data_IF_490971382222
#
_entry.id   IF_490971382222
#
_cell.length_a   1.000
_cell.length_b   1.000
_cell.length_c   1.000
_cell.angle_alpha   90.00
_cell.angle_beta   90.00
_cell.angle_gamma   90.00
#
_symmetry.space_group_name_H-M   'P 1'
#
loop_
_entity.id
_entity.type
_entity.pdbx_description
1 polymer ?
#
# COMPACT_ATOMS: atom_id res chain seq x y z
N UNK A 1 -40.90 112.44 22.19
CA UNK A 1 -40.53 111.68 20.61
C UNK A 1 -39.93 112.26 19.82
N UNK A 2 -38.31 113.07 19.06
CA UNK A 2 -37.69 111.34 18.72
C UNK A 2 -38.33 111.09 17.26
N UNK A 3 -37.75 112.27 16.34
CA UNK A 3 -37.19 111.35 14.99
C UNK A 3 -36.24 111.82 14.72
N UNK A 4 -34.58 111.12 14.63
CA UNK A 4 -33.91 111.95 13.97
C UNK A 4 -33.69 111.66 12.48
N UNK A 5 -34.22 112.60 11.27
CA UNK A 5 -33.99 112.60 10.07
C UNK A 5 -32.84 113.05 10.06
N UNK A 6 -32.11 111.68 9.50
CA UNK A 6 -30.42 111.76 9.02
C UNK A 6 -30.91 112.04 7.70
N UNK A 7 -30.97 113.75 7.28
CA UNK A 7 -30.98 114.01 5.77
C UNK A 7 -29.58 113.15 4.86
N UNK A 8 -30.43 112.61 3.41
CA UNK A 8 -29.41 111.84 2.85
C UNK A 8 -28.53 112.09 1.98
N UNK A 9 -27.50 112.09 1.30
CA UNK A 9 -26.24 112.71 1.43
C UNK A 9 -26.83 113.67 -0.16
N UNK A 10 -26.59 114.72 -0.30
CA UNK A 10 -26.71 115.80 -1.49
C UNK A 10 -26.43 115.40 -2.71
N UNK A 11 -27.13 115.93 -3.73
CA UNK A 11 -26.87 114.83 -4.95
C UNK A 11 -25.44 115.87 -5.66
N UNK A 12 -24.88 114.62 -6.05
CA UNK A 12 -23.54 115.02 -7.04
C UNK A 12 -23.67 116.44 -8.00
N UNK A 13 -22.78 117.11 -8.00
CA UNK A 13 -22.81 118.24 -9.11
C UNK A 13 -23.21 117.63 -10.11
N UNK A 14 -23.80 118.39 -10.88
CA UNK A 14 -23.96 118.24 -12.53
C UNK A 14 -22.68 118.31 -13.46
N UNK A 15 -21.98 116.78 -13.80
CA UNK A 15 -21.17 116.75 -14.47
C UNK A 15 -20.74 117.50 -16.20
N UNK A 16 -19.61 118.05 -16.28
CA UNK A 16 -19.74 118.79 -17.24
C UNK A 16 -19.45 117.52 -18.70
N UNK A 17 -19.54 118.25 -19.57
CA UNK A 17 -19.44 117.30 -20.67
C UNK A 17 -18.30 116.55 -21.16
N UNK A 18 -17.25 117.22 -20.86
CA UNK A 18 -16.11 116.15 -21.28
C UNK A 18 -15.74 115.67 -19.63
N UNK A 19 -16.09 115.91 -18.91
CA UNK A 19 -16.27 114.59 -18.19
C UNK A 19 -17.48 112.95 -18.41
N UNK A 20 -18.10 113.50 -18.59
CA UNK A 20 -19.07 112.47 -19.09
C UNK A 20 -18.44 112.01 -20.76
N UNK A 21 -17.61 112.48 -21.48
CA UNK A 21 -16.79 111.77 -22.44
C UNK A 21 -15.72 111.52 -22.16
N UNK A 22 -14.85 111.39 -20.75
CA UNK A 22 -13.96 110.77 -20.52
C UNK A 22 -14.31 109.58 -19.54
N UNK A 23 -15.12 109.71 -18.50
CA UNK A 23 -16.13 108.39 -18.24
C UNK A 23 -16.70 107.39 -18.94
N UNK A 24 -17.18 108.05 -20.64
CA UNK A 24 -17.32 106.86 -21.57
C UNK A 24 -15.92 106.14 -22.12
N UNK A 25 -15.20 107.19 -22.38
CA UNK A 25 -13.66 106.79 -22.89
C UNK A 25 -13.52 105.00 -21.76
N UNK A 26 -13.57 105.44 -20.35
CA UNK A 26 -13.13 104.75 -19.49
C UNK A 26 -13.99 103.06 -19.35
N UNK A 27 -14.92 103.44 -19.67
CA UNK A 27 -15.88 102.08 -20.15
C UNK A 27 -16.04 101.88 -21.01
N UNK A 28 -15.65 102.15 -22.24
CA UNK A 28 -15.08 101.41 -23.30
C UNK A 28 -13.76 100.90 -23.32
N UNK A 29 -12.55 100.97 -22.53
CA UNK A 29 -11.74 100.43 -21.98
C UNK A 29 -11.74 99.28 -21.18
N UNK A 30 -12.84 99.65 -20.36
CA UNK A 30 -13.16 98.69 -19.56
C UNK A 30 -14.01 96.95 -20.15
N UNK A 31 -14.79 97.86 -21.08
CA UNK A 31 -15.05 96.62 -21.89
C UNK A 31 -14.64 96.08 -23.41
N UNK A 32 -13.42 96.49 -23.32
CA UNK A 32 -12.76 95.96 -24.57
C UNK A 32 -11.79 94.99 -23.43
N UNK A 33 -11.15 95.39 -22.42
CA UNK A 33 -10.21 94.32 -21.28
C UNK A 33 -11.59 92.92 -21.12
N UNK A 34 -12.70 93.47 -20.95
CA UNK A 34 -13.75 92.28 -20.67
C UNK A 34 -13.60 91.49 -21.32
N UNK A 35 -13.67 92.31 -22.79
CA UNK A 35 -13.69 91.83 -24.12
C UNK A 35 -12.77 90.71 -24.60
N UNK A 36 -11.41 90.97 -23.86
CA UNK A 36 -9.85 90.55 -24.23
C UNK A 36 -9.90 89.40 -23.04
N UNK A 37 -10.34 89.30 -22.07
CA UNK A 37 -10.77 88.38 -20.56
C UNK A 37 -11.27 87.18 -21.39
N UNK A 38 -12.80 87.25 -21.79
CA UNK A 38 -13.39 86.32 -22.04
C UNK A 38 -13.11 85.82 -23.58
N UNK A 39 -12.29 86.47 -24.31
CA UNK A 39 -11.68 85.67 -25.54
C UNK A 39 -10.91 84.75 -25.15
N UNK A 40 -9.55 85.52 -24.33
CA UNK A 40 -9.08 84.16 -24.01
C UNK A 40 -8.99 83.36 -23.19
N UNK A 41 -10.41 83.24 -22.54
CA UNK A 41 -10.66 82.38 -21.27
C UNK A 41 -11.23 81.40 -22.43
N UNK A 42 -12.28 82.10 -23.36
CA UNK A 42 -13.03 80.86 -24.38
C UNK A 42 -12.24 79.88 -24.96
N UNK A 43 -10.73 80.90 -25.98
CA UNK A 43 -9.61 80.17 -26.59
C UNK A 43 -9.19 79.03 -25.48
N UNK A 44 -8.80 78.97 -24.22
CA UNK A 44 -8.48 78.49 -23.30
C UNK A 44 -8.95 77.08 -22.97
N UNK A 45 -10.80 77.53 -22.49
CA UNK A 45 -11.40 76.45 -22.90
C UNK A 45 -11.63 75.25 -24.00
N UNK A 46 -11.81 76.48 -25.57
CA UNK A 46 -11.61 75.31 -26.45
C UNK A 46 -10.78 74.41 -26.74
N UNK A 47 -9.58 74.60 -26.43
CA UNK A 47 -8.46 74.49 -26.21
C UNK A 47 -8.34 72.85 -25.10
N UNK A 48 -8.70 73.30 -24.09
CA UNK A 48 -8.80 72.12 -22.58
C UNK A 48 -9.79 70.77 -23.56
N UNK A 49 -10.64 71.49 -24.07
CA UNK A 49 -11.86 70.47 -24.26
C UNK A 49 -11.59 69.69 -25.59
N UNK A 50 -10.82 70.07 -26.50
CA UNK A 50 -10.38 69.98 -27.64
C UNK A 50 -9.25 68.95 -26.96
N UNK A 51 -8.14 68.75 -26.16
CA UNK A 51 -7.16 68.19 -25.63
C UNK A 51 -8.27 66.74 -24.70
N UNK A 52 -9.19 67.44 -23.66
CA UNK A 52 -9.88 66.27 -22.85
C UNK A 52 -10.71 65.63 -23.91
N UNK A 53 -11.63 65.28 -25.02
CA UNK A 53 -11.98 65.33 -25.81
C UNK A 53 -10.80 63.67 -26.67
N UNK A 54 -9.67 64.16 -27.15
CA UNK A 54 -8.51 63.27 -27.44
C UNK A 54 -8.53 62.29 -26.48
N UNK A 55 -7.96 62.54 -24.75
CA UNK A 55 -8.20 61.93 -23.86
C UNK A 55 -8.61 60.87 -24.11
N UNK A 56 -9.88 61.32 -23.87
CA UNK A 56 -11.33 60.48 -23.35
C UNK A 56 -11.11 59.52 -24.72
N UNK A 57 -11.25 59.84 -25.94
CA UNK A 57 -11.04 58.76 -27.18
C UNK A 57 -10.11 57.42 -26.76
N UNK A 58 -8.89 58.37 -26.32
CA UNK A 58 -7.99 57.00 -26.62
C UNK A 58 -8.52 56.36 -25.56
N UNK A 59 -8.58 56.72 -24.55
CA UNK A 59 -9.26 55.65 -23.01
C UNK A 59 -10.37 54.80 -23.59
N UNK A 60 -11.05 55.60 -24.22
CA UNK A 60 -12.82 54.57 -24.44
C UNK A 60 -11.85 53.58 -25.62
N UNK A 61 -10.61 53.52 -26.18
CA UNK A 61 -10.14 52.38 -27.46
C UNK A 61 -9.71 51.89 -26.86
N UNK A 62 -8.23 52.29 -25.56
CA UNK A 62 -7.70 51.35 -24.70
C UNK A 62 -8.46 50.31 -24.17
N UNK A 63 -9.79 51.12 -23.37
CA UNK A 63 -10.53 50.22 -22.75
C UNK A 63 -11.37 49.01 -23.43
N UNK A 64 -12.03 49.11 -25.10
CA UNK A 64 -12.41 48.30 -25.82
C UNK A 64 -11.38 47.18 -25.94
N UNK A 65 -10.06 47.70 -26.45
CA UNK A 65 -9.20 46.64 -27.06
C UNK A 65 -8.74 45.75 -25.44
N UNK A 66 -8.57 46.30 -24.29
CA UNK A 66 -8.63 45.25 -22.86
C UNK A 66 -9.80 44.44 -22.19
N UNK A 67 -10.88 45.16 -22.81
CA UNK A 67 -12.24 44.40 -23.17
C UNK A 67 -12.58 42.99 -23.72
N UNK A 68 -11.93 42.96 -24.72
CA UNK A 68 -11.40 42.21 -26.18
C UNK A 68 -10.62 41.36 -25.64
N UNK A 69 -9.35 41.66 -25.00
CA UNK A 69 -8.52 40.64 -24.44
C UNK A 69 -9.11 40.31 -23.66
N UNK A 70 -9.48 40.51 -22.65
CA UNK A 70 -10.48 39.91 -21.35
C UNK A 70 -11.52 38.63 -21.66
N UNK A 71 -12.25 39.57 -22.73
CA UNK A 71 -12.83 38.02 -23.29
C UNK A 71 -12.36 36.62 -24.15
N UNK A 72 -11.48 37.44 -24.44
CA UNK A 72 -10.75 36.52 -25.42
C UNK A 72 -10.02 35.41 -24.41
N UNK A 73 -9.41 35.67 -23.79
CA UNK A 73 -8.38 35.07 -22.33
C UNK A 73 -9.43 34.28 -21.78
N UNK A 74 -10.83 35.14 -21.25
CA UNK A 74 -11.51 34.23 -20.37
C UNK A 74 -12.32 33.09 -21.60
N UNK A 75 -12.51 33.40 -22.97
CA UNK A 75 -13.43 32.50 -23.69
C UNK A 75 -11.98 31.03 -23.88
N UNK A 76 -10.86 31.51 -23.60
CA UNK A 76 -9.67 30.23 -24.38
C UNK A 76 -9.50 29.72 -22.83
N UNK A 77 -9.40 30.41 -21.88
CA UNK A 77 -9.33 29.62 -20.31
C UNK A 77 -10.69 28.68 -19.99
N UNK A 78 -11.72 29.10 -20.48
CA UNK A 78 -12.87 28.30 -20.12
C UNK A 78 -12.92 26.97 -21.04
N UNK A 79 -12.65 27.23 -22.62
CA UNK A 79 -12.19 25.79 -23.12
C UNK A 79 -11.43 25.34 -23.05
N UNK A 80 -10.06 25.14 -22.28
CA UNK A 80 -9.03 24.79 -21.95
C UNK A 80 -9.43 23.88 -20.42
N UNK A 81 -10.41 24.65 -19.52
CA UNK A 81 -10.97 23.85 -18.58
C UNK A 81 -11.90 23.09 -18.65
N UNK A 82 -12.79 23.00 -20.04
CA UNK A 82 -13.94 22.48 -20.45
C UNK A 82 -12.90 21.08 -21.00
N UNK A 83 -12.03 21.34 -21.66
CA UNK A 83 -11.20 20.37 -22.15
C UNK A 83 -10.89 19.40 -21.27
N UNK A 84 -9.78 19.75 -20.34
CA UNK A 84 -9.35 19.14 -19.60
C UNK A 84 -10.12 18.55 -18.70
N UNK A 85 -11.56 19.42 -17.94
CA UNK A 85 -12.49 18.26 -17.69
C UNK A 85 -12.75 16.87 -18.66
N UNK A 86 -13.18 17.14 -19.74
CA UNK A 86 -13.45 16.51 -20.61
C UNK A 86 -12.18 15.47 -20.65
N UNK A 87 -11.39 15.38 -20.42
CA UNK A 87 -9.59 13.97 -20.77
C UNK A 87 -10.10 13.79 -19.39
N UNK A 88 -10.18 14.47 -18.40
CA UNK A 88 -10.06 13.82 -16.86
C UNK A 88 -11.39 12.46 -16.80
N UNK A 89 -12.44 12.82 -17.09
CA UNK A 89 -13.64 12.41 -17.22
C UNK A 89 -12.95 10.95 -17.91
N UNK A 90 -12.66 11.20 -19.44
CA UNK A 90 -12.27 9.84 -19.95
C UNK A 90 -11.45 9.35 -19.68
N UNK A 91 -10.63 9.61 -18.89
CA UNK A 91 -9.35 8.89 -18.14
C UNK A 91 -10.07 8.15 -16.68
N UNK A 92 -10.97 8.69 -16.11
CA UNK A 92 -11.58 8.46 -14.99
C UNK A 92 -12.61 6.82 -15.81
N UNK A 93 -13.26 7.15 -16.53
CA UNK A 93 -13.73 6.44 -17.40
C UNK A 93 -12.68 5.37 -17.98
N UNK A 94 -12.02 5.46 -18.10
CA UNK A 94 -10.67 3.91 -18.77
C UNK A 94 -10.23 3.37 -17.92
N UNK A 95 -9.67 3.81 -16.59
CA UNK A 95 -9.84 3.56 -15.49
C UNK A 95 -10.55 2.73 -14.68
N UNK A 96 -11.84 3.00 -14.53
CA UNK A 96 -12.81 2.13 -14.57
C UNK A 96 -13.31 1.05 -15.37
N UNK A 97 -12.76 0.40 -16.63
CA UNK A 97 -13.15 -0.43 -17.61
C UNK A 97 -12.86 -1.90 -16.57
N UNK A 98 -13.47 -2.43 -17.00
CA UNK A 98 -13.65 -3.91 -16.09
C UNK A 98 -12.72 -4.21 -14.43
N UNK A 99 -13.77 -3.49 -13.52
CA UNK A 99 -12.93 -4.11 -12.28
C UNK A 99 -13.69 -5.59 -12.20
N UNK A 100 -12.28 -5.51 -11.51
CA UNK A 100 -12.06 -7.56 -10.41
C UNK A 100 -12.22 -7.46 -9.08
N UNK A 101 -12.36 -8.61 -8.47
CA UNK A 101 -11.95 -9.02 -7.37
C UNK A 101 -11.46 -10.24 -7.21
N UNK A 102 -10.45 -10.04 -6.46
CA UNK A 102 -9.13 -10.78 -6.28
C UNK A 102 -9.31 -11.54 -5.49
N UNK A 103 -9.71 -13.17 -5.04
CA UNK A 103 -9.89 -13.68 -3.73
C UNK A 103 -8.40 -15.00 -3.91
N UNK A 104 -7.74 -14.85 -2.50
CA UNK A 104 -6.39 -15.30 -2.10
C UNK A 104 -6.68 -16.51 -1.19
N UNK A 105 -6.52 -17.53 -1.79
CA UNK A 105 -6.51 -18.50 -0.58
C UNK A 105 -4.91 -19.54 -0.47
N UNK A 106 -4.70 -19.65 0.78
CA UNK A 106 -3.60 -20.49 1.41
C UNK A 106 -4.46 -22.08 1.79
N UNK A 107 -4.12 -22.83 0.80
CA UNK A 107 -5.23 -24.17 1.46
C UNK A 107 -4.43 -24.80 1.95
N UNK A 108 -3.22 -24.99 2.17
CA UNK A 108 -2.52 -26.13 3.29
C UNK A 108 -2.35 -25.24 4.40
N UNK A 109 -2.91 -23.86 4.42
CA UNK A 109 -3.12 -22.98 5.94
C UNK A 109 -4.09 -24.23 6.86
N UNK A 110 -3.27 -24.20 8.37
CA UNK A 110 -4.70 -24.43 9.09
C UNK A 110 -6.29 -23.80 9.04
N UNK A 111 -7.08 -24.23 9.32
CA UNK A 111 -8.73 -23.66 8.93
C UNK A 111 -8.78 -23.76 7.67
N UNK A 112 -7.93 -24.08 6.51
CA UNK A 112 -8.62 -23.22 5.12
C UNK A 112 -8.71 -24.41 4.09
N UNK A 113 -8.49 -25.84 4.93
CA UNK A 113 -8.23 -27.06 4.30
C UNK A 113 -9.80 -27.16 3.84
N UNK A 114 -10.20 -27.51 2.66
CA UNK A 114 -11.57 -27.32 2.00
C UNK A 114 -12.50 -28.77 2.11
N UNK A 115 -13.64 -28.76 2.28
CA UNK A 115 -14.81 -29.85 2.83
C UNK A 115 -13.89 -30.94 2.04
N UNK A 116 -14.49 -32.06 2.51
CA UNK A 116 -13.65 -33.60 2.03
C UNK A 116 -14.94 -33.78 0.81
N UNK A 117 -16.19 -32.75 1.11
CA UNK A 117 -17.12 -33.55 -0.03
C UNK A 117 -16.93 -33.24 -1.53
N UNK A 118 -15.70 -32.10 -1.48
CA UNK A 118 -15.06 -31.35 -3.04
C UNK A 118 -13.71 -32.57 -2.71
N UNK A 119 -12.39 -32.82 -2.25
CA UNK A 119 -11.21 -33.29 -2.42
C UNK A 119 -11.36 -34.86 -2.57
N UNK A 120 -12.48 -35.48 -2.17
CA UNK A 120 -12.12 -36.83 -2.57
C UNK A 120 -13.07 -37.46 -3.40
N UNK A 121 -13.38 -36.12 -4.69
CA UNK A 121 -14.10 -36.58 -5.98
C UNK A 121 -13.54 -36.16 -7.40
N UNK A 122 -11.72 -36.02 -6.85
CA UNK A 122 -10.78 -35.82 -8.28
C UNK A 122 -11.26 -34.58 -8.72
N UNK A 123 -11.86 -34.62 -9.98
CA UNK A 123 -11.34 -33.42 -11.00
C UNK A 123 -13.09 -32.62 -10.89
N UNK A 124 -14.17 -34.03 -10.70
CA UNK A 124 -15.44 -33.30 -10.38
C UNK A 124 -15.84 -32.93 -9.15
N UNK A 125 -14.75 -33.21 -8.26
CA UNK A 125 -14.63 -32.31 -7.16
C UNK A 125 -13.91 -30.88 -6.91
N UNK A 126 -12.94 -30.89 -7.63
CA UNK A 126 -12.32 -29.25 -8.28
C UNK A 126 -13.34 -28.61 -8.62
N UNK A 127 -14.27 -29.30 -9.84
CA UNK A 127 -15.66 -28.61 -10.60
C UNK A 127 -16.14 -27.86 -9.68
N UNK A 128 -17.27 -29.17 -8.83
CA UNK A 128 -17.50 -29.00 -7.83
C UNK A 128 -17.27 -27.49 -6.60
N UNK A 129 -16.39 -27.21 -6.43
CA UNK A 129 -15.34 -26.21 -5.79
C UNK A 129 -15.32 -24.97 -6.01
N UNK A 130 -15.09 -25.33 -7.64
CA UNK A 130 -14.54 -23.88 -8.35
C UNK A 130 -16.70 -23.44 -8.62
N UNK A 131 -17.54 -24.12 -8.65
CA UNK A 131 -18.72 -23.73 -8.98
C UNK A 131 -19.47 -23.33 -7.50
N UNK A 132 -18.93 -24.03 -6.35
CA UNK A 132 -19.35 -23.35 -4.88
C UNK A 132 -18.80 -21.93 -4.41
N UNK A 133 -17.46 -22.17 -4.67
CA UNK A 133 -16.86 -20.91 -4.68
C UNK A 133 -17.57 -19.82 -5.29
N UNK A 134 -17.31 -19.84 -6.66
CA UNK A 134 -17.67 -18.91 -7.25
C UNK A 134 -19.61 -18.24 -7.02
N UNK A 135 -20.29 -19.15 -6.58
CA UNK A 135 -21.92 -18.78 -6.34
C UNK A 135 -21.32 -18.08 -4.66
N UNK A 136 -20.66 -18.21 -3.53
CA UNK A 136 -20.78 -18.11 -2.66
C UNK A 136 -20.09 -16.59 -2.72
N UNK A 137 -18.96 -16.66 -3.53
CA UNK A 137 -18.02 -15.26 -3.73
C UNK A 137 -19.71 -14.26 -4.46
N UNK A 138 -20.02 -14.51 -5.48
CA UNK A 138 -20.96 -13.60 -5.84
C UNK A 138 -22.31 -13.10 -4.96
N UNK A 139 -22.53 -14.13 -4.02
CA UNK A 139 -23.62 -13.17 -3.37
C UNK A 139 -23.04 -13.00 -2.29
N UNK A 140 -21.90 -13.26 -1.67
CA UNK A 140 -21.13 -12.11 -1.03
C UNK A 140 -21.25 -10.47 -1.20
N UNK A 141 -21.06 -10.77 -3.00
CA UNK A 141 -19.96 -9.69 -3.42
C UNK A 141 -21.74 -8.76 -3.72
N UNK A 142 -22.57 -9.53 -3.85
CA UNK A 142 -24.33 -8.30 -3.67
C UNK A 142 -24.65 -8.09 -2.75
N UNK A 143 -24.25 -8.18 -1.39
CA UNK A 143 -23.73 -7.39 -0.38
C UNK A 143 -23.12 -6.15 0.10
N UNK A 144 -22.32 -6.33 -0.74
CA UNK A 144 -21.23 -4.99 -0.96
C UNK A 144 -21.68 -4.09 -1.98
N UNK A 145 -21.99 -4.55 -3.27
CA UNK A 145 -21.80 -3.70 -4.89
C UNK A 145 -23.17 -4.23 -5.28
N UNK A 146 -23.92 -3.05 -5.85
CA UNK A 146 -25.12 -2.93 -6.49
C UNK A 146 -24.76 -3.82 -7.71
N UNK A 147 -23.20 -3.94 -8.28
CA UNK A 147 -22.87 -3.84 -9.26
C UNK A 147 -21.93 -5.08 -9.37
N UNK A 148 -22.30 -5.83 -8.85
CA UNK A 148 -21.35 -7.30 -8.34
C UNK A 148 -21.90 -8.18 -9.48
N UNK A 149 -22.57 -8.78 -9.60
CA UNK A 149 -22.47 -9.41 -11.34
C UNK A 149 -21.91 -9.07 -12.14
N UNK A 150 -21.55 -7.57 -12.41
CA UNK A 150 -20.75 -7.33 -13.54
C UNK A 150 -19.15 -7.44 -12.97
N UNK A 151 -18.89 -7.88 -12.15
CA UNK A 151 -17.75 -7.61 -11.82
C UNK A 151 -16.68 -9.11 -11.92
N UNK A 152 -15.81 -9.42 -12.59
CA UNK A 152 -14.38 -10.26 -13.11
C UNK A 152 -14.19 -10.94 -11.49
N UNK A 153 -14.44 -11.65 -11.67
CA UNK A 153 -13.64 -12.86 -10.45
C UNK A 153 -12.45 -13.43 -10.69
N UNK A 154 -11.22 -13.91 -10.16
CA UNK A 154 -10.14 -14.13 -10.03
C UNK A 154 -9.85 -14.89 -8.55
N UNK A 155 -9.77 -16.34 -9.11
CA UNK A 155 -9.39 -16.74 -8.28
C UNK A 155 -7.82 -17.10 -8.28
N UNK A 156 -7.31 -17.65 -6.80
CA UNK A 156 -5.62 -18.10 -6.38
C UNK A 156 -5.98 -18.37 -5.64
N UNK A 157 -5.32 -20.06 -5.37
CA UNK A 157 -5.52 -20.82 -4.56
C UNK A 157 -4.18 -21.29 -4.54
N UNK A 158 -3.24 -21.18 -3.22
CA UNK A 158 -1.92 -21.55 -3.46
C UNK A 158 -1.81 -22.40 -1.81
N UNK A 159 -1.66 -23.49 -2.93
CA UNK A 159 -0.89 -24.81 -1.31
C UNK A 159 0.57 -25.70 -2.38
N UNK A 160 1.31 -26.03 -1.51
CA UNK A 160 2.32 -27.42 -1.35
C UNK A 160 1.19 -28.38 -1.81
N UNK A 161 1.61 -28.98 -3.15
CA UNK A 161 0.60 -29.56 -3.34
C UNK A 161 1.00 -31.46 -3.14
N UNK A 162 2.16 -31.34 -2.86
CA UNK A 162 2.72 -32.85 -2.28
C UNK A 162 2.94 -32.96 -0.72
N UNK A 163 3.09 -31.83 -0.20
CA UNK A 163 2.56 -31.65 1.33
C UNK A 163 1.43 -32.05 1.63
N UNK A 164 0.48 -31.85 1.09
CA UNK A 164 -1.15 -31.25 1.35
C UNK A 164 -1.95 -32.66 1.06
N UNK A 165 -1.01 -33.35 -0.20
CA UNK A 165 -1.55 -34.88 -0.46
C UNK A 165 -0.77 -35.49 0.34
N UNK A 166 0.10 -35.47 0.75
CA UNK A 166 1.17 -36.78 1.90
C UNK A 166 0.23 -36.30 3.21
N UNK A 167 -0.45 -35.25 3.31
CA UNK A 167 -1.53 -35.15 4.49
C UNK A 167 -2.30 -35.82 4.74
N UNK A 168 -2.79 -35.50 3.37
CA UNK A 168 -4.59 -36.28 3.01
C UNK A 168 -4.64 -37.73 2.61
N UNK A 169 -3.12 -38.21 2.02
CA UNK A 169 -3.13 -40.18 2.46
C UNK A 169 -3.44 -40.36 3.48
N UNK A 170 -2.44 -39.40 4.55
CA UNK A 170 -2.81 -40.13 5.89
C UNK A 170 -3.60 -40.45 6.76
N UNK A 171 -4.92 -39.02 6.43
CA UNK A 171 -6.24 -38.83 6.64
C UNK A 171 -7.02 -40.09 5.69
N UNK A 172 -7.07 -40.76 5.45
CA UNK A 172 -7.61 -41.89 4.15
C UNK A 172 -8.57 -40.77 2.96
N UNK A 173 -7.93 -39.56 3.23
CA UNK A 173 -8.77 -38.62 2.09
C UNK A 173 -8.88 -38.77 0.66
N UNK A 174 -7.51 -39.11 0.12
CA UNK A 174 -6.82 -39.19 -1.08
C UNK A 174 -5.72 -40.54 -1.25
N UNK A 175 -5.94 -41.06 -2.25
CA UNK A 175 -4.63 -42.43 -2.32
C UNK A 175 -3.38 -41.79 -2.23
N UNK A 176 -2.96 -41.05 -3.12
CA UNK A 176 -1.82 -40.19 -3.98
C UNK A 176 -2.17 -38.79 -4.71
N UNK A 177 -0.96 -38.26 -4.78
CA UNK A 177 -0.99 -37.11 -5.31
C UNK A 177 -1.56 -36.90 -6.70
N UNK A 178 -1.08 -38.02 -7.71
CA UNK A 178 -2.53 -38.34 -8.52
C UNK A 178 -3.87 -38.05 -8.68
N UNK A 179 -4.81 -37.79 -7.42
CA UNK A 179 -6.00 -37.74 -7.07
C UNK A 179 -5.99 -35.82 -6.78
N UNK A 180 -5.38 -35.43 -6.41
CA UNK A 180 -5.03 -34.11 -5.60
C UNK A 180 -4.98 -33.38 -6.99
N UNK A 181 -4.07 -33.90 -8.10
CA UNK A 181 -3.68 -33.46 -9.41
C UNK A 181 -5.07 -33.20 -10.36
N UNK A 182 -5.46 -34.33 -10.18
CA UNK A 182 -6.75 -34.16 -10.73
C UNK A 182 -7.72 -33.22 -10.42
N UNK A 183 -7.94 -33.04 -8.82
CA UNK A 183 -8.71 -32.65 -8.42
C UNK A 183 -8.25 -30.63 -8.88
N UNK A 184 -7.32 -29.99 -8.05
CA UNK A 184 -6.27 -28.65 -8.71
C UNK A 184 -6.90 -28.80 -10.27
N UNK A 185 -6.39 -29.77 -11.32
CA UNK A 185 -7.10 -29.56 -12.98
C UNK A 185 -8.22 -29.20 -13.06
N UNK A 186 -9.29 -30.21 -12.31
CA UNK A 186 -10.72 -29.95 -12.88
C UNK A 186 -11.32 -28.81 -11.98
N UNK A 187 -9.99 -27.70 -10.89
CA UNK A 187 -10.93 -26.57 -10.46
C UNK A 187 -10.12 -25.20 -11.71
N UNK A 188 -9.11 -25.60 -12.09
CA UNK A 188 -8.75 -24.59 -12.71
C UNK A 188 -9.70 -24.89 -14.13
N UNK A 189 -9.43 -26.01 -14.81
CA UNK A 189 -10.53 -25.81 -16.01
C UNK A 189 -12.02 -25.77 -16.05
N UNK A 190 -12.60 -25.43 -14.74
CA UNK A 190 -13.81 -25.47 -14.44
C UNK A 190 -14.19 -23.89 -15.17
N UNK A 191 -13.75 -22.66 -14.02
CA UNK A 191 -13.76 -21.29 -14.33
C UNK A 191 -12.14 -20.59 -14.68
N UNK A 192 -12.42 -20.05 -16.14
CA UNK A 192 -10.84 -19.65 -16.46
C UNK A 192 -10.34 -18.52 -15.86
N UNK A 193 -10.75 -17.65 -14.87
CA UNK A 193 -9.86 -17.05 -13.98
C UNK A 193 -9.95 -17.69 -12.76
N UNK A 194 -9.81 -18.68 -12.95
CA UNK A 194 -9.33 -19.48 -11.33
C UNK A 194 -8.48 -20.34 -11.75
N UNK A 195 -7.36 -20.15 -10.87
CA UNK A 195 -5.88 -21.02 -10.38
C UNK A 195 -5.66 -21.61 -9.29
N UNK A 196 -5.23 -22.64 -9.70
CA UNK A 196 -4.70 -23.52 -8.56
C UNK A 196 -3.24 -23.63 -8.95
N UNK A 197 -2.24 -22.97 -7.57
CA UNK A 197 -1.09 -22.60 -7.81
C UNK A 197 -0.07 -24.10 -6.83
N UNK A 198 0.68 -24.37 -7.22
CA UNK A 198 1.52 -25.76 -6.43
C UNK A 198 2.69 -24.93 -6.01
N UNK A 199 3.06 -24.31 -4.63
CA UNK A 199 4.08 -23.88 -4.35
C UNK A 199 5.49 -24.43 -4.17
N UNK A 200 5.37 -25.97 -4.65
CA UNK A 200 6.08 -26.72 -4.43
C UNK A 200 6.64 -26.72 -3.03
N UNK A 201 8.05 -27.80 -2.70
CA UNK A 201 8.47 -28.12 -1.50
C UNK A 201 9.73 -27.49 -1.17
N UNK A 202 9.18 -25.82 -1.17
CA UNK A 202 10.64 -25.01 -0.88
C UNK A 202 10.90 -24.46 0.47
N UNK A 203 12.44 -24.18 1.08
CA UNK A 203 12.95 -22.97 1.98
C UNK A 203 12.00 -21.72 1.51
N UNK A 204 12.48 -20.81 0.36
CA UNK A 204 11.66 -20.02 0.14
C UNK A 204 10.52 -19.73 -0.69
N UNK A 205 9.52 -19.70 0.62
CA UNK A 205 8.47 -19.22 0.42
C UNK A 205 7.20 -20.35 0.10
N UNK A 206 6.09 -20.46 1.53
CA UNK A 206 5.20 -20.84 1.24
C UNK A 206 3.77 -20.44 0.83
N UNK A 207 3.05 -21.23 0.82
CA UNK A 207 1.61 -20.85 0.30
C UNK A 207 1.16 -19.25 0.68
N UNK A 208 1.36 -19.24 2.01
CA UNK A 208 1.21 -17.78 3.06
C UNK A 208 1.95 -16.41 2.24
N UNK A 209 2.97 -16.70 2.06
CA UNK A 209 3.76 -15.72 1.42
C UNK A 209 3.60 -15.68 0.04
N UNK A 210 3.16 -16.52 -1.02
CA UNK A 210 2.74 -16.03 -2.10
C UNK A 210 0.88 -14.92 -2.21
N UNK A 211 0.53 -15.60 -0.96
CA UNK A 211 -0.62 -14.90 -0.83
C UNK A 211 -0.72 -13.42 -0.59
N UNK A 212 0.81 -13.20 0.58
CA UNK A 212 0.76 -11.52 0.97
C UNK A 212 1.28 -11.30 0.13
N UNK A 213 2.25 -11.53 -0.79
CA UNK A 213 2.75 -10.69 -1.81
C UNK A 213 1.63 -10.59 -2.99
N UNK A 214 1.34 -11.32 -3.19
CA UNK A 214 -0.04 -11.34 -4.32
C UNK A 214 -1.12 -9.62 -3.60
N UNK A 215 -1.27 -10.28 -2.30
CA UNK A 215 -2.35 -9.13 -1.87
C UNK A 215 -2.17 -7.63 -1.85
N UNK A 216 -0.34 -7.61 -1.07
CA UNK A 216 0.37 -5.85 -1.76
C UNK A 216 0.45 -5.76 -2.87
N UNK A 217 0.40 -6.64 -4.11
CA UNK A 217 0.25 -6.24 -5.62
C UNK A 217 -0.61 -5.69 -5.78
N UNK A 218 -1.70 -6.60 -5.97
CA UNK A 218 -3.26 -5.87 -6.10
C UNK A 218 -3.70 -5.08 -5.32
N UNK A 219 -3.29 -4.97 -4.41
CA UNK A 219 -4.08 -3.72 -3.38
C UNK A 219 -3.77 -2.59 -3.77
N UNK A 220 -2.87 -2.33 -4.49
CA UNK A 220 -2.61 -0.88 -5.68
C UNK A 220 -3.15 -0.88 -6.61
N UNK A 221 -3.79 -1.63 -7.29
CA UNK A 221 -4.38 -1.99 -8.44
C UNK A 221 -5.65 -0.67 -8.52
N UNK A 222 -5.62 0.16 -9.13
CA UNK A 222 -6.75 1.28 -9.17
C UNK A 222 -7.94 0.24 -9.55
N UNK A 223 -7.71 -0.60 -10.63
CA UNK A 223 -9.15 -2.01 -10.89
C UNK A 223 -9.72 -2.98 -9.91
N UNK A 224 -8.43 -2.90 -8.66
CA UNK A 224 -9.33 -3.61 -8.01
C UNK A 224 -10.57 -2.85 -7.39
N UNK A 225 -11.91 -3.94 -7.03
CA UNK A 225 -12.53 -3.34 -6.26
C UNK A 225 -12.91 -3.97 -4.60
N UNK A 226 -12.11 -5.31 -4.46
CA UNK A 226 -12.01 -6.02 -4.02
C UNK A 226 -11.25 -6.91 -3.51
N UNK A 227 -10.41 -7.14 -2.15
CA UNK A 227 -10.10 -8.18 -2.11
C UNK A 227 -10.40 -9.24 -0.59
N UNK A 228 -10.55 -10.72 -0.92
CA UNK A 228 -10.72 -11.29 -0.35
C UNK A 228 -9.89 -12.54 0.17
N UNK A 229 -9.37 -13.46 1.13
CA UNK A 229 -8.29 -13.55 1.39
C UNK A 229 -8.71 -14.50 2.45
N UNK A 230 -8.38 -15.63 2.41
CA UNK A 230 -8.56 -17.10 2.99
C UNK A 230 -7.03 -17.16 3.55
N UNK A 231 -6.32 -16.85 4.75
CA UNK A 231 -4.66 -17.17 4.87
C UNK A 231 -4.52 -17.33 6.45
N UNK A 232 -3.32 -17.50 6.72
CA UNK A 232 -3.38 -18.12 8.15
C UNK A 232 -2.97 -16.27 8.66
N UNK A 233 -3.35 -16.36 9.96
CA UNK A 233 -3.13 -14.50 10.73
C UNK A 233 -1.67 -14.59 10.67
N UNK A 234 -0.52 -15.60 10.70
CA UNK A 234 0.59 -15.27 10.81
C UNK A 234 1.45 -14.72 9.61
N UNK A 235 0.87 -15.13 8.28
CA UNK A 235 1.47 -14.67 6.98
C UNK A 235 0.39 -12.92 6.62
N UNK A 236 -0.79 -12.82 7.81
CA UNK A 236 -1.08 -11.00 7.42
C UNK A 236 -0.58 -10.13 8.51
N UNK A 237 0.55 -9.75 8.78
CA UNK A 237 0.89 -8.99 9.71
C UNK A 237 0.54 -7.76 9.51
N UNK A 238 -0.09 -6.97 11.21
CA UNK A 238 -0.90 -5.60 10.84
C UNK A 238 -0.02 -5.13 9.61
N UNK A 239 1.15 -4.72 10.34
CA UNK A 239 1.85 -3.75 9.47
C UNK A 239 1.67 -3.99 8.27
N UNK A 240 1.16 -5.08 7.32
CA UNK A 240 1.26 -4.99 5.86
C UNK A 240 -0.13 -4.61 5.85
N UNK A 241 -1.22 -4.98 6.90
CA UNK A 241 -2.52 -4.46 6.06
C UNK A 241 -2.71 -2.74 6.34
N UNK A 242 -2.15 -2.09 7.16
CA UNK A 242 -1.97 -0.63 7.46
C UNK A 242 -1.56 -0.12 6.02
N UNK A 243 -0.86 -0.78 4.72
CA UNK A 243 -0.44 -0.21 4.12
C UNK A 243 -1.89 0.09 3.24
N UNK A 244 -2.78 -0.95 3.71
CA UNK A 244 -3.65 -1.55 2.36
C UNK A 244 -4.60 -0.49 2.58
N UNK A 245 -5.86 -0.37 1.83
CA UNK A 245 -7.27 0.29 2.13
C UNK A 245 -8.23 -1.11 1.99
N UNK A 246 -8.16 -0.88 4.10
CA UNK A 246 -8.71 -1.78 4.37
C UNK A 246 -10.30 -1.96 4.15
N UNK A 247 -10.89 -1.04 3.43
CA UNK A 247 -12.80 -0.96 3.18
C UNK A 247 -12.80 -2.26 2.28
N UNK A 248 -11.70 -2.29 0.95
CA UNK A 248 -11.24 -2.88 -0.19
C UNK A 248 -10.97 -4.47 0.29
N UNK A 249 -10.83 -4.83 1.59
CA UNK A 249 -10.24 -6.28 1.85
C UNK A 249 -11.43 -6.87 2.80
N UNK A 250 -11.82 -8.40 2.58
CA UNK A 250 -12.77 -9.29 3.75
C UNK A 250 -11.15 -10.14 4.28
N UNK A 251 -11.38 -11.04 5.29
CA UNK A 251 -10.60 -11.93 5.52
C UNK A 251 -11.66 -13.14 5.62
N UNK A 252 -11.62 -13.75 5.27
CA UNK A 252 -12.30 -15.52 5.54
C UNK A 252 -12.09 -15.92 6.93
N UNK A 253 -12.82 -15.89 8.09
CA UNK A 253 -12.70 -16.82 8.83
C UNK A 253 -13.33 -17.87 9.28
N UNK A 254 -12.30 -19.23 9.13
CA UNK A 254 -11.99 -20.14 9.03
C UNK A 254 -12.25 -20.78 10.70
N UNK A 255 -11.36 -20.02 11.57
CA UNK A 255 -10.59 -19.76 12.96
C UNK A 255 -10.80 -18.54 13.62
N UNK A 256 -11.13 -18.60 15.02
CA UNK A 256 -11.16 -17.58 15.73
C UNK A 256 -9.52 -16.46 15.29
N UNK A 257 -9.84 -15.46 14.93
CA UNK A 257 -8.87 -14.66 14.47
C UNK A 257 -8.03 -13.88 15.70
N UNK A 258 -6.88 -13.44 15.65
CA UNK A 258 -6.17 -12.54 16.58
C UNK A 258 -6.69 -11.52 17.05
N UNK A 259 -5.95 -10.79 18.06
CA UNK A 259 -6.83 -9.39 18.18
C UNK A 259 -6.24 -8.38 17.73
N UNK A 260 -5.18 -9.18 16.60
CA UNK A 260 -4.17 -7.68 15.91
C UNK A 260 -4.92 -7.43 14.81
N UNK A 261 -5.94 -8.98 14.26
CA UNK A 261 -6.88 -8.68 13.14
C UNK A 261 -8.14 -7.90 13.54
N UNK A 262 -8.82 -8.73 14.71
CA UNK A 262 -9.90 -7.93 14.91
C UNK A 262 -9.59 -6.49 15.26
N UNK A 263 -9.11 -5.81 15.77
CA UNK A 263 -8.82 -4.56 16.10
C UNK A 263 -8.78 -3.69 15.04
N UNK A 264 -8.69 -4.14 13.74
CA UNK A 264 -8.73 -3.42 12.54
C UNK A 264 -10.29 -3.48 11.89
N UNK A 265 -10.47 -2.37 11.28
CA UNK A 265 -11.43 -1.95 10.83
C UNK A 265 -12.00 -2.75 9.48
N UNK A 266 -11.43 -4.38 9.33
CA UNK A 266 -11.61 -5.06 8.41
C UNK A 266 -12.89 -5.73 8.34
N UNK A 267 -13.78 -6.35 7.17
CA UNK A 267 -14.80 -6.78 6.96
C UNK A 267 -14.15 -8.65 7.41
N UNK A 268 -15.11 -9.36 7.83
CA UNK A 268 -14.71 -10.81 7.99
C UNK A 268 -15.73 -11.44 7.19
N UNK A 269 -15.80 -12.70 6.68
CA UNK A 269 -16.58 -13.61 6.03
C UNK A 269 -16.36 -14.69 6.47
N UNK A 270 -17.54 -15.85 6.52
CA UNK A 270 -17.69 -17.01 7.32
C UNK A 270 -18.21 -18.41 5.78
N UNK A 271 -17.59 -18.82 5.07
CA UNK A 271 -17.58 -20.13 4.23
C UNK A 271 -17.81 -21.26 4.58
N UNK A 272 -18.99 -21.38 5.55
CA UNK A 272 -19.25 -23.12 6.02
C UNK A 272 -19.07 -24.08 4.99
N UNK A 273 -19.68 -23.79 3.75
CA UNK A 273 -20.07 -24.82 2.66
C UNK A 273 -18.16 -25.13 1.93
N UNK A 274 -17.61 -24.08 1.99
CA UNK A 274 -15.85 -24.56 1.61
C UNK A 274 -15.40 -24.87 2.41
N UNK A 275 -15.19 -24.32 3.81
CA UNK A 275 -14.15 -24.38 4.37
C UNK A 275 -15.01 -25.39 5.59
N UNK A 276 -14.39 -26.33 6.51
CA UNK A 276 -15.33 -27.33 7.98
C UNK A 276 -15.69 -26.29 8.84
N UNK A 277 -16.14 -26.15 9.89
CA UNK A 277 -16.50 -25.26 11.04
C UNK A 277 -15.15 -25.66 11.87
N UNK A 278 -14.33 -24.63 12.69
CA UNK A 278 -14.11 -25.05 13.78
C UNK A 278 -14.87 -26.29 15.02
N UNK A 279 -14.28 -27.20 15.12
CA UNK A 279 -14.70 -28.10 16.23
C UNK A 279 -15.36 -27.58 17.45
N UNK A 280 -16.59 -28.20 17.92
CA UNK A 280 -16.83 -28.09 19.42
C UNK A 280 -16.25 -28.12 20.37
N UNK A 281 -15.77 -26.71 21.65
CA UNK A 281 -14.79 -27.11 22.25
C UNK A 281 -15.03 -28.59 22.75
N UNK A 282 -14.01 -29.48 23.25
CA UNK A 282 -14.09 -30.43 23.86
C UNK A 282 -14.87 -30.22 25.31
N UNK A 283 -15.85 -30.44 25.68
CA UNK A 283 -16.40 -30.47 26.63
C UNK A 283 -15.49 -31.27 27.55
N UNK A 284 -14.46 -30.82 28.67
CA UNK A 284 -13.96 -31.24 30.14
C UNK A 284 -15.03 -32.41 31.07
N UNK A 285 -14.93 -33.55 30.81
CA UNK A 285 -15.51 -34.33 31.21
C UNK A 285 -14.84 -34.41 32.96
N UNK A 286 -15.81 -34.01 33.75
CA UNK A 286 -15.88 -33.74 34.71
C UNK A 286 -14.56 -35.32 35.08
N UNK A 287 -13.89 -34.79 36.22
CA UNK A 287 -12.62 -35.74 36.72
C UNK A 287 -13.73 -36.10 37.76
N UNK A 288 -13.95 -37.94 37.91
CA UNK A 288 -14.89 -38.24 38.53
C UNK A 288 -13.56 -39.40 39.24
N UNK A 289 -13.29 -38.19 40.56
CA UNK A 289 -12.54 -38.64 41.90
C UNK A 289 -12.71 -40.09 41.87
N UNK A 290 -12.11 -41.17 41.41
CA UNK A 290 -12.10 -42.59 41.56
C UNK A 290 -11.52 -42.72 43.57
N UNK A 291 -12.13 -42.38 44.39
CA UNK A 291 -12.16 -42.78 45.87
C UNK A 291 -11.40 -44.03 45.90
N UNK A 292 -9.98 -43.91 46.06
CA UNK A 292 -9.26 -45.11 46.41
C UNK A 292 -10.07 -45.88 47.75
N UNK A 293 -10.43 -46.88 46.93
CA UNK A 293 -10.61 -48.47 47.81
C UNK A 293 -9.81 -49.14 47.59
N UNK A 294 -9.50 -49.84 49.31
CA UNK A 294 -8.43 -50.12 49.55
C UNK A 294 -7.98 -51.73 48.77
N UNK A 295 -7.33 -52.28 47.82
CA UNK A 295 -7.15 -53.53 47.82
C UNK A 295 -5.72 -54.35 47.47
N UNK A 296 -5.27 -54.75 48.94
CA UNK A 296 -4.05 -55.14 49.00
C UNK A 296 -2.88 -55.67 47.94
N UNK A 297 -1.26 -55.04 47.86
CA UNK A 297 -0.53 -55.19 46.68
C UNK A 297 0.30 -56.76 46.92
N UNK A 298 -0.25 -57.87 46.39
CA UNK A 298 0.65 -58.96 46.67
C UNK A 298 2.33 -58.75 46.18
N UNK A 299 2.68 -59.50 46.81
CA UNK A 299 4.41 -59.07 46.70
C UNK A 299 4.93 -59.54 45.51
N UNK A 300 4.33 -60.09 44.31
CA UNK A 300 4.69 -60.10 43.06
C UNK A 300 4.90 -59.13 42.21
N UNK A 301 4.79 -57.48 42.26
CA UNK A 301 4.81 -56.57 40.98
C UNK A 301 6.52 -55.86 41.36
N UNK A 302 6.77 -56.16 42.53
CA UNK A 302 8.25 -55.00 42.99
C UNK A 302 9.42 -55.59 42.14
N UNK A 303 9.21 -57.21 41.49
CA UNK A 303 10.69 -57.51 41.05
C UNK A 303 10.14 -57.17 39.39
N UNK A 304 9.33 -56.77 38.79
CA UNK A 304 9.51 -55.78 37.49
C UNK A 304 9.76 -54.44 37.21
N UNK A 305 9.24 -53.71 38.30
CA UNK A 305 10.25 -52.61 37.96
C UNK A 305 11.45 -52.01 38.23
N UNK A 306 12.21 -52.84 38.08
CA UNK A 306 14.03 -52.85 38.49
C UNK A 306 14.68 -53.58 37.73
N UNK A 307 13.87 -54.29 35.86
CA UNK A 307 14.46 -54.63 35.10
C UNK A 307 14.28 -53.80 33.54
N UNK A 308 13.58 -52.85 34.02
CA UNK A 308 12.83 -51.39 32.84
C UNK A 308 13.48 -50.08 32.84
N UNK A 309 14.12 -50.12 34.09
CA UNK A 309 14.67 -48.81 34.43
C UNK A 309 16.46 -48.97 33.77
N UNK A 310 16.80 -50.23 33.89
CA UNK A 310 18.12 -49.82 33.14
C UNK A 310 18.17 -50.36 31.87
N UNK A 311 17.34 -50.30 31.09
CA UNK A 311 16.89 -50.26 29.70
C UNK A 311 16.94 -48.95 29.11
N UNK A 312 15.84 -47.84 29.93
CA UNK A 312 16.20 -46.34 29.55
C UNK A 312 17.20 -45.90 29.78
N UNK A 313 18.17 -45.83 30.55
CA UNK A 313 19.32 -45.37 31.28
C UNK A 313 20.33 -45.94 30.15
N UNK A 314 20.58 -47.13 29.28
CA UNK A 314 21.48 -46.93 28.31
C UNK A 314 21.30 -46.39 27.23
N UNK A 315 19.73 -46.06 26.90
CA UNK A 315 19.49 -45.52 26.03
C UNK A 315 19.75 -44.39 25.83
N UNK A 316 19.69 -43.53 26.94
CA UNK A 316 20.08 -42.11 26.80
C UNK A 316 21.53 -41.90 26.87
N UNK A 317 22.23 -43.04 27.49
CA UNK A 317 23.74 -42.49 26.93
C UNK A 317 23.82 -42.89 25.44
N UNK A 318 23.24 -43.73 24.29
CA UNK A 318 23.89 -44.15 23.15
C UNK A 318 23.02 -42.48 22.39
N UNK A 319 22.30 -41.78 22.79
CA UNK A 319 22.09 -40.44 22.47
C UNK A 319 22.65 -39.54 22.69
N UNK A 320 23.68 -39.11 23.56
CA UNK A 320 24.74 -38.37 23.60
C UNK A 320 25.99 -38.15 22.83
N UNK A 321 26.15 -39.26 21.83
CA UNK A 321 27.16 -39.04 21.41
C UNK A 321 27.03 -38.66 20.22
N UNK A 322 26.00 -38.70 19.32
CA UNK A 322 25.67 -38.06 18.05
C UNK A 322 25.33 -36.36 17.93
N UNK A 323 25.54 -35.41 18.80
CA UNK A 323 25.20 -34.08 18.59
C UNK A 323 27.34 -33.51 18.81
N UNK A 324 27.73 -34.36 17.39
CA UNK A 324 28.95 -33.42 17.21
C UNK A 324 28.18 -31.88 16.84
N UNK A 325 28.53 -30.80 17.22
CA UNK A 325 27.94 -29.52 17.21
C UNK A 325 28.98 -28.64 15.90
N UNK A 326 28.31 -28.53 15.03
CA UNK A 326 28.66 -28.01 13.88
C UNK A 326 27.75 -26.46 13.25
N UNK A 327 27.93 -25.59 14.52
CA UNK A 327 27.19 -24.38 14.27
C UNK A 327 28.45 -22.94 14.02
N UNK A 328 28.30 -22.14 13.16
CA UNK A 328 29.72 -21.07 13.12
C UNK A 328 29.83 -20.84 14.10
N UNK A 329 30.86 -20.94 15.00
CA UNK A 329 31.98 -20.22 15.87
C UNK A 329 32.15 -18.51 15.66
N UNK A 330 30.98 -18.13 16.39
CA UNK A 330 31.36 -16.82 16.44
C UNK A 330 32.29 -15.86 17.33
N UNK A 331 33.98 -15.21 17.40
CA UNK A 331 34.45 -14.99 18.09
C UNK A 331 34.47 -13.63 18.28
N UNK A 332 34.16 -13.21 19.41
CA UNK A 332 34.23 -11.69 19.59
C UNK A 332 35.77 -11.67 19.93
N UNK A 333 36.39 -10.57 19.66
CA UNK A 333 37.77 -10.26 19.94
C UNK A 333 37.83 -8.56 20.69
N UNK A 334 37.63 -8.83 21.81
CA UNK A 334 37.99 -6.95 21.91
C UNK A 334 39.44 -6.79 21.83
N UNK A 335 40.24 -5.64 21.51
CA UNK A 335 41.22 -5.42 21.38
C UNK A 335 41.40 -3.64 22.06
N UNK A 336 41.77 -3.44 23.13
CA UNK A 336 41.83 -2.05 22.99
C UNK A 336 43.37 -1.73 22.82
N UNK A 337 43.15 -0.15 22.04
CA UNK A 337 44.01 0.20 21.40
C UNK A 337 44.27 1.85 22.01
N UNK A 338 45.02 2.42 21.98
CA UNK A 338 45.22 4.18 23.15
C UNK A 338 45.03 4.75 21.96
N UNK A 339 43.31 4.66 21.66
CA UNK A 339 43.12 6.12 21.10
C UNK A 339 41.22 5.58 20.59
N UNK A 340 40.87 4.96 21.37
CA UNK A 340 38.65 5.00 21.27
C UNK A 340 38.89 3.69 20.71
N UNK A 341 38.28 2.70 21.70
CA UNK A 341 38.09 1.26 21.31
C UNK A 341 37.19 0.75 20.25
N UNK A 342 37.59 0.03 19.26
CA UNK A 342 36.57 -0.56 18.50
C UNK A 342 36.04 -1.90 18.37
N UNK A 343 35.22 -2.48 18.28
CA UNK A 343 34.64 -3.77 18.70
C UNK A 343 34.78 -4.40 17.06
N UNK A 344 35.34 -5.70 17.07
CA UNK A 344 35.15 -6.56 15.64
C UNK A 344 34.63 -7.42 15.85
N UNK A 345 33.74 -7.93 14.78
CA UNK A 345 33.51 -9.51 14.93
C UNK A 345 33.64 -9.88 13.96
N UNK A 346 34.29 -10.88 13.77
CA UNK A 346 34.84 -11.92 12.99
C UNK A 346 33.90 -13.16 12.37
N UNK A 347 33.46 -13.48 11.24
CA UNK A 347 32.64 -14.35 11.09
C UNK A 347 34.04 -15.40 10.06
N UNK A 348 34.55 -16.05 10.57
CA UNK A 348 35.06 -17.31 10.15
C UNK A 348 34.40 -18.71 9.35
N UNK A 349 33.65 -19.15 8.11
CA UNK A 349 33.11 -20.42 7.62
C UNK A 349 33.79 -21.70 7.85
N UNK A 350 33.36 -22.56 8.28
CA UNK A 350 33.88 -23.63 8.08
C UNK A 350 33.47 -24.62 6.81
N UNK A 351 34.98 -25.30 6.89
CA UNK A 351 35.49 -26.07 5.64
C UNK A 351 34.43 -27.36 5.98
N UNK A 352 33.22 -27.84 5.65
CA UNK A 352 32.72 -28.76 5.19
C UNK A 352 33.14 -30.28 4.05
N UNK A 353 33.77 -30.77 4.85
CA UNK A 353 34.49 -32.02 4.36
C UNK A 353 33.50 -32.84 3.57
N UNK A 354 33.27 -32.81 2.27
CA UNK A 354 32.49 -33.72 1.54
C UNK A 354 33.29 -35.32 1.65
N UNK A 355 33.04 -36.30 2.43
CA UNK A 355 33.09 -37.74 1.89
C UNK A 355 32.85 -37.76 0.69
N UNK A 356 33.67 -37.79 -0.80
CA UNK A 356 33.61 -39.08 -1.58
C UNK A 356 33.80 -39.94 -1.56
N UNK A 357 32.85 -41.43 -1.25
CA UNK A 357 33.15 -42.64 -1.94
C UNK A 357 33.31 -42.87 -2.79
N UNK A 358 34.74 -42.69 -3.78
CA UNK A 358 34.86 -43.36 -4.82
C UNK A 358 35.84 -44.33 -5.04
N UNK A 359 35.00 -45.48 -5.83
CA UNK A 359 35.23 -46.58 -6.58
C UNK A 359 36.60 -46.74 -7.45
N UNK A 360 37.83 -46.97 -6.67
CA UNK A 360 39.34 -47.52 -8.18
C UNK A 360 39.08 -46.44 -9.07
N UNK A 361 40.65 -45.89 -9.52
CA UNK A 361 41.02 -46.03 -10.62
C UNK A 361 42.33 -44.60 -10.56
N UNK A 362 43.32 -44.70 -10.52
CA UNK A 362 45.03 -44.50 -10.66
C UNK A 362 44.76 -43.16 -11.95
N UNK A 363 45.34 -41.62 -10.63
CA UNK A 363 46.33 -41.31 -11.88
C UNK A 363 46.59 -40.32 -11.17
N UNK A 364 48.05 -39.28 -10.87
CA UNK A 364 48.64 -38.23 -10.22
C UNK A 364 47.71 -36.66 -10.90
N UNK A 365 47.69 -36.15 -10.61
CA UNK A 365 47.45 -34.59 -10.92
C UNK A 365 47.49 -33.57 -9.56
N UNK A 366 48.58 -32.45 -9.77
CA UNK A 366 48.53 -31.27 -8.89
C UNK A 366 47.54 -30.90 -8.43
N UNK A 367 47.41 -30.23 -6.83
CA UNK A 367 46.58 -29.35 -5.79
C UNK A 367 46.89 -27.97 -6.85
N UNK A 368 45.55 -27.88 -6.94
CA UNK A 368 45.09 -26.52 -7.32
C UNK A 368 45.07 -25.52 -6.01
N UNK A 369 45.51 -24.40 -5.78
CA UNK A 369 45.17 -23.17 -5.30
C UNK A 369 43.94 -22.48 -4.84
N UNK A 370 43.28 -22.98 -4.07
CA UNK A 370 41.66 -22.43 -3.89
C UNK A 370 42.26 -21.12 -3.55
N UNK A 371 41.58 -19.91 -3.48
CA UNK A 371 41.26 -18.59 -2.87
C UNK A 371 40.25 -18.57 -1.86
N UNK A 372 41.19 -18.60 -0.50
CA UNK A 372 40.27 -17.91 0.38
C UNK A 372 39.98 -16.59 -0.05
N UNK A 373 38.60 -16.60 -0.30
CA UNK A 373 38.15 -15.28 0.06
C UNK A 373 37.57 -15.24 2.06
N UNK A 374 37.75 -14.29 2.22
CA UNK A 374 37.20 -13.82 3.37
C UNK A 374 36.38 -12.96 3.46
N UNK A 375 35.16 -12.40 4.01
CA UNK A 375 34.97 -10.79 3.68
C UNK A 375 34.80 -10.47 5.30
N UNK A 376 35.50 -9.07 5.42
CA UNK A 376 35.64 -8.32 6.55
C UNK A 376 34.63 -7.15 6.47
N UNK A 377 33.62 -7.28 7.59
CA UNK A 377 32.81 -6.26 7.19
C UNK A 377 33.00 -5.17 8.95
N UNK A 378 33.40 -3.45 8.56
CA UNK A 378 33.76 -2.95 10.08
C UNK A 378 32.47 -1.95 10.12
N UNK A 379 32.51 -2.00 11.18
CA UNK A 379 31.82 -0.62 11.82
C UNK A 379 32.72 0.26 12.50
N UNK A 380 32.40 1.89 11.65
CA UNK A 380 33.05 2.72 12.09
C UNK A 380 32.57 3.75 13.35
N UNK A 381 33.05 4.37 13.84
CA UNK A 381 32.80 4.87 15.67
C UNK A 381 31.45 5.94 15.50
N UNK A 382 30.98 6.10 14.43
CA UNK A 382 29.39 7.14 13.82
C UNK A 382 28.65 6.25 13.06
N UNK A 383 28.47 4.92 12.95
CA UNK A 383 27.67 3.89 12.73
C UNK A 383 28.09 3.89 10.84
N UNK A 384 29.31 4.00 10.50
CA UNK A 384 28.71 3.86 9.25
C UNK A 384 29.80 2.40 8.84
N UNK A 385 29.12 1.62 8.18
CA UNK A 385 29.36 0.42 7.27
C UNK A 385 30.15 0.41 6.32
N UNK A 386 31.46 -0.17 6.36
CA UNK A 386 32.32 -0.24 5.34
C UNK A 386 32.37 -2.35 5.04
N UNK A 387 32.15 -2.76 3.71
CA UNK A 387 32.49 -4.07 3.59
C UNK A 387 33.86 -4.49 2.60
N UNK A 388 34.65 -4.91 2.65
CA UNK A 388 35.96 -5.35 2.04
C UNK A 388 35.44 -7.11 2.10
N UNK A 389 35.87 -7.15 0.45
CA UNK A 389 35.49 -8.54 0.14
C UNK A 389 36.76 -9.23 -0.20
N UNK A 390 37.94 -8.67 0.35
CA UNK A 390 39.10 -9.12 -0.37
C UNK A 390 39.72 -9.43 -1.61
N UNK A 391 39.33 -9.17 -2.94
CA UNK A 391 39.41 -9.60 -4.09
C UNK A 391 40.46 -8.66 -4.85
N UNK A 392 41.70 -8.84 -4.47
CA UNK A 392 42.70 -9.09 -5.26
C UNK A 392 42.41 -9.20 -6.66
N UNK A 393 42.66 -7.63 -7.31
CA UNK A 393 42.61 -7.58 -9.15
C UNK A 393 44.29 -7.65 -9.39
N UNK A 394 43.96 -9.56 -10.19
CA UNK A 394 45.44 -9.31 -10.69
C UNK A 394 45.09 -8.43 -11.95
N UNK A 395 46.10 -7.39 -11.75
CA UNK A 395 46.25 -7.01 -13.31
C UNK A 395 47.66 -8.20 -13.72
N UNK A 396 47.07 -8.13 -15.42
CA UNK A 396 48.00 -8.65 -16.12
C UNK A 396 48.45 -7.41 -16.54
N UNK A 397 49.73 -7.49 -16.43
CA UNK A 397 50.94 -7.10 -17.75
C UNK A 397 51.41 -7.99 -18.29
#
# INVERSE_FOLDING_TARGET
MSELVVAGPAPPPPMTFRERLTQFRILEEKRCELIEELLDKLEKTEERLAQTELDLGSEQNVRRTLQAEIAETTRTMQAQIDESKAKEEALVQQQAKRPFVIVLIDADAEGFLFQDKYITRKAQGGESLADELNLRIREYLRELFEDADSLDIIVRVYANLEGMANYLVRLEKVRNLGQLRAFSTGFCGRITSFDWIDTGVGKEGGAGRKVRENLSFFALNTHLRHAIVACSPADLPASLLTTIPLEKLTLIESLPLPQSLTSLPIKTAKFHSLFPPPAPPKAVKPVVERSRSDRGHSEADIRRGDRDRDRDRDREIRRRDDRGGGGPQLQLMEQEHDGGGSTWLVIQPERSKSQVIDRRGDRRRAPSEDDSSSLSISIGPDNTVSVDSGRRRRIMG
#
